data_IF_483186787940
#
_entry.id   IF_483186787940
#
_cell.length_a   1.000
_cell.length_b   1.000
_cell.length_c   1.000
_cell.angle_alpha   90.00
_cell.angle_beta   90.00
_cell.angle_gamma   90.00
#
_symmetry.space_group_name_H-M   'P 1'
#
loop_
_entity.id
_entity.type
_entity.pdbx_description
1 polymer ?
#
# COMPACT_ATOMS: atom_id res chain seq x y z
N UNK A 1 -0.68 27.80 18.92
CA UNK A 1 1.00 26.99 19.07
C UNK A 1 0.08 26.16 18.13
N UNK A 2 0.85 25.53 17.00
CA UNK A 2 0.47 24.91 16.31
C UNK A 2 0.74 23.20 16.38
N UNK A 3 -0.15 22.12 16.90
CA UNK A 3 0.23 20.76 17.17
C UNK A 3 1.50 20.26 16.19
N UNK A 4 2.02 19.61 16.84
CA UNK A 4 3.20 18.82 16.36
C UNK A 4 2.44 17.57 15.18
N UNK A 5 1.95 17.59 14.24
CA UNK A 5 1.43 16.40 13.68
C UNK A 5 2.34 15.66 13.19
N UNK A 6 2.50 13.99 13.41
CA UNK A 6 3.73 12.96 12.99
C UNK A 6 2.28 12.13 11.87
N UNK A 7 3.17 12.42 10.56
CA UNK A 7 2.61 12.00 9.10
C UNK A 7 3.53 10.37 8.84
N UNK A 8 2.88 9.58 8.95
CA UNK A 8 3.23 8.11 8.09
C UNK A 8 3.21 8.38 6.81
N UNK A 9 4.46 8.28 5.76
CA UNK A 9 4.58 8.35 4.21
C UNK A 9 4.35 6.78 3.80
N UNK A 10 3.35 6.86 3.22
CA UNK A 10 3.11 5.82 2.25
C UNK A 10 3.01 5.64 0.57
N UNK A 11 4.01 5.18 -0.47
CA UNK A 11 3.60 5.31 -1.88
C UNK A 11 3.15 4.22 -1.96
N UNK A 12 1.97 3.93 -3.21
CA UNK A 12 1.31 3.09 -3.66
C UNK A 12 1.28 3.50 -5.57
N UNK A 13 1.53 1.96 -5.96
CA UNK A 13 1.49 1.97 -7.71
C UNK A 13 0.93 1.24 -8.05
N UNK A 14 -0.07 1.49 -9.11
CA UNK A 14 -1.08 0.22 -9.99
C UNK A 14 -1.21 1.00 -11.73
N UNK A 15 -0.66 -0.08 -12.33
CA UNK A 15 -0.82 0.29 -13.58
C UNK A 15 0.08 2.17 -13.56
N UNK A 16 -0.59 2.93 -14.08
CA UNK A 16 -0.25 3.97 -14.28
C UNK A 16 -0.72 5.28 -13.04
N UNK A 17 -1.58 4.69 -12.05
CA UNK A 17 -1.74 5.79 -11.27
C UNK A 17 -0.45 5.39 -10.07
N UNK A 18 -0.44 6.69 -9.57
CA UNK A 18 0.43 6.82 -8.59
C UNK A 18 -0.52 7.57 -6.76
N UNK A 19 -0.07 7.09 -5.86
CA UNK A 19 -0.31 7.31 -4.92
C UNK A 19 0.35 7.72 -3.82
N UNK A 20 -0.24 9.00 -3.45
CA UNK A 20 0.93 9.48 -2.14
C UNK A 20 0.36 9.54 -0.86
N UNK A 21 0.49 8.50 0.18
CA UNK A 21 -0.69 8.79 1.45
C UNK A 21 0.64 9.44 2.83
N UNK A 22 -0.47 10.08 3.28
CA UNK A 22 -0.04 11.02 4.94
C UNK A 22 -0.95 9.91 5.24
N UNK A 23 -0.44 9.51 6.25
CA UNK A 23 -0.87 8.69 7.71
C UNK A 23 -0.76 9.66 9.31
N UNK A 24 -1.88 9.85 9.38
CA UNK A 24 -1.56 10.51 10.80
C UNK A 24 -2.73 9.68 12.01
N UNK A 25 -2.36 9.48 13.78
CA UNK A 25 -3.10 9.42 14.31
C UNK A 25 -4.26 9.95 14.64
N UNK A 26 -5.80 9.37 14.82
CA UNK A 26 -6.69 10.60 14.20
C UNK A 26 -8.02 9.68 14.66
N UNK A 27 -8.93 10.49 14.01
CA UNK A 27 -10.94 10.12 14.04
C UNK A 27 -11.00 9.23 13.03
N UNK A 28 -10.42 8.31 12.36
CA UNK A 28 -10.84 7.75 10.99
C UNK A 28 -11.17 8.56 9.78
N UNK A 29 -10.76 9.86 9.57
CA UNK A 29 -11.14 10.93 8.66
C UNK A 29 -9.88 10.37 7.41
N UNK A 30 -10.97 9.45 6.05
CA UNK A 30 -10.14 9.31 4.57
C UNK A 30 -10.40 10.81 3.87
N UNK A 31 -9.97 11.29 3.81
CA UNK A 31 -9.71 12.19 2.19
C UNK A 31 -9.04 11.70 1.39
N UNK A 32 -9.39 11.91 -0.12
CA UNK A 32 -8.63 12.04 -1.07
C UNK A 32 -9.15 13.28 -2.29
N UNK A 33 -7.50 13.60 -2.21
CA UNK A 33 -7.65 14.99 -3.25
C UNK A 33 -8.48 15.95 -2.97
N UNK A 34 -9.22 16.24 -1.25
CA UNK A 34 -9.79 16.88 -1.06
C UNK A 34 -11.48 16.47 -0.72
N UNK A 35 -11.44 15.43 -1.62
CA UNK A 35 -12.78 14.88 -1.39
C UNK A 35 -12.85 13.06 -0.36
N UNK A 36 -14.44 13.44 0.18
CA UNK A 36 -14.66 12.59 0.34
C UNK A 36 -14.39 10.57 -0.01
N UNK A 37 -14.10 9.74 0.62
CA UNK A 37 -14.38 8.65 -0.14
C UNK A 37 -15.44 8.38 -0.73
N UNK A 38 -16.73 8.77 -0.26
CA UNK A 38 -18.30 7.95 -0.51
C UNK A 38 -18.23 8.88 -2.21
N UNK A 39 -17.65 9.84 -1.95
CA UNK A 39 -18.06 11.19 -3.25
C UNK A 39 -16.65 10.94 -4.44
N UNK A 40 -15.71 10.09 -3.91
CA UNK A 40 -14.52 9.93 -5.11
C UNK A 40 -14.67 8.56 -5.57
N UNK A 41 -15.23 7.53 -5.03
CA UNK A 41 -15.51 6.42 -5.51
C UNK A 41 -16.89 5.92 -5.93
N UNK A 42 -17.49 6.04 -6.95
CA UNK A 42 -18.80 5.27 -7.40
C UNK A 42 -19.36 4.41 -7.01
N UNK A 43 -18.25 3.25 -6.87
CA UNK A 43 -18.36 1.61 -6.84
C UNK A 43 -17.88 1.53 -5.65
N UNK A 44 -19.08 -0.13 -4.68
CA UNK A 44 -18.26 -0.18 -3.65
C UNK A 44 -17.26 -1.02 -3.63
N UNK A 45 -17.01 -1.43 -4.70
CA UNK A 45 -15.82 -2.75 -4.78
C UNK A 45 -14.05 -1.62 -5.00
N UNK A 46 -14.45 -0.38 -4.92
CA UNK A 46 -12.82 0.23 -5.41
C UNK A 46 -12.89 0.84 -3.56
N UNK A 47 -14.18 1.67 -3.03
CA UNK A 47 -14.05 1.79 -1.63
C UNK A 47 -13.90 0.44 -0.81
N UNK A 48 -13.85 -0.51 -1.17
CA UNK A 48 -13.62 -1.63 -0.23
C UNK A 48 -12.44 -2.23 -0.58
N UNK A 49 -11.69 -2.20 -1.50
CA UNK A 49 -10.33 -1.95 -1.80
C UNK A 49 -9.39 -1.23 -0.86
N UNK A 50 -9.65 -0.01 -0.77
CA UNK A 50 -8.92 1.41 0.13
C UNK A 50 -9.42 0.96 1.78
N UNK A 51 -10.14 0.65 1.78
CA UNK A 51 -10.45 -0.07 3.39
C UNK A 51 -9.94 -1.23 3.76
N UNK A 52 -9.63 -2.32 3.03
CA UNK A 52 -9.36 -3.72 3.34
C UNK A 52 -7.88 -3.54 3.90
N UNK A 53 -7.02 -2.88 3.74
CA UNK A 53 -5.81 -2.53 4.53
C UNK A 53 -5.87 -2.13 5.94
N UNK A 54 -6.91 -1.48 6.31
CA UNK A 54 -7.33 -0.95 7.88
C UNK A 54 -8.34 -1.72 8.13
N UNK A 55 -9.11 -2.56 7.82
CA UNK A 55 -9.90 -3.75 8.04
C UNK A 55 -8.73 -4.83 8.50
N UNK A 56 -8.00 -5.04 8.22
CA UNK A 56 -6.91 -6.23 8.64
C UNK A 56 -6.52 -5.87 9.82
N UNK A 57 -5.95 -4.51 9.54
CA UNK A 57 -5.38 -4.03 10.64
C UNK A 57 -6.17 -3.40 12.19
N UNK A 58 -7.54 -3.32 11.66
CA UNK A 58 -8.40 -3.13 12.97
C UNK A 58 -7.84 -1.50 13.02
N UNK A 59 -7.51 -0.83 12.04
CA UNK A 59 -7.10 0.55 12.43
C UNK A 59 -8.22 1.75 12.07
N UNK A 60 -8.93 1.32 11.47
CA UNK A 60 -10.11 1.84 10.94
C UNK A 60 -10.30 3.30 11.66
N UNK A 61 -10.85 3.24 13.06
CA UNK A 61 -11.24 4.26 13.87
C UNK A 61 -9.60 5.16 14.24
N UNK A 62 -8.67 4.51 14.25
CA UNK A 62 -7.53 5.00 15.34
C UNK A 62 -6.74 5.96 13.95
N UNK A 63 -7.01 6.02 12.94
CA UNK A 63 -5.90 6.77 11.96
C UNK A 63 -6.59 7.74 10.78
N UNK A 64 -6.17 9.05 10.54
CA UNK A 64 -6.43 9.81 9.75
C UNK A 64 -5.78 9.10 8.24
N UNK A 65 -6.16 9.54 6.89
CA UNK A 65 -5.92 8.86 5.65
C UNK A 65 -5.94 10.08 5.39
N UNK A 66 -5.24 11.29 4.92
CA UNK A 66 -4.78 12.05 3.40
C UNK A 66 -3.93 11.61 2.30
N UNK A 67 -4.89 11.59 1.28
CA UNK A 67 -4.04 10.96 0.28
C UNK A 67 -3.84 12.12 -1.03
N UNK A 68 -3.19 12.06 -2.08
CA UNK A 68 -3.23 12.98 -3.22
C UNK A 68 -3.04 11.48 -4.72
N UNK A 69 -3.76 11.11 -5.23
CA UNK A 69 -3.28 10.84 -6.39
C UNK A 69 -3.65 11.40 -7.53
N UNK A 70 -2.62 10.87 -8.49
CA UNK A 70 -2.86 10.98 -10.10
C UNK A 70 -2.67 9.75 -11.31
N UNK A 71 -3.39 10.06 -12.04
CA UNK A 71 -3.01 9.16 -13.29
C UNK A 71 -3.96 7.80 -13.31
N UNK A 72 -4.04 7.37 -14.48
CA UNK A 72 -4.59 5.95 -14.38
C UNK A 72 -6.09 6.33 -14.46
N UNK A 73 -6.34 5.18 -14.28
CA UNK A 73 -8.65 5.42 -13.92
C UNK A 73 -9.00 5.08 -12.52
N UNK A 74 -10.11 4.61 -12.06
CA UNK A 74 -10.54 4.56 -10.91
C UNK A 74 -10.37 3.75 -9.96
N UNK A 75 -10.18 2.28 -10.68
CA UNK A 75 -9.80 1.36 -10.07
C UNK A 75 -8.01 1.16 -9.94
N UNK A 76 -7.48 1.60 -10.85
CA UNK A 76 -6.45 1.99 -10.66
C UNK A 76 -5.93 2.80 -9.56
N UNK A 77 -6.47 3.70 -9.66
CA UNK A 77 -6.15 4.72 -8.20
C UNK A 77 -6.05 3.82 -7.03
N UNK A 78 -7.99 3.12 -6.87
CA UNK A 78 -7.98 2.58 -5.88
C UNK A 78 -7.31 1.49 -5.74
N UNK A 79 -6.55 0.93 -5.99
CA UNK A 79 -5.78 -0.09 -6.00
C UNK A 79 -4.40 0.30 -5.64
N UNK A 80 -3.96 2.05 -6.29
CA UNK A 80 -2.63 1.80 -5.84
C UNK A 80 -2.70 3.00 -4.54
N UNK A 81 -3.70 3.67 -3.52
CA UNK A 81 -4.14 3.95 -2.60
C UNK A 81 -4.19 2.73 -1.76
N UNK A 82 -5.01 2.15 -1.71
CA UNK A 82 -4.66 0.33 -0.77
C UNK A 82 -3.50 0.08 -0.75
N UNK A 83 -2.45 -0.03 -1.76
CA UNK A 83 -0.85 -0.60 -0.64
C UNK A 83 -0.14 0.73 -0.57
N UNK A 84 -0.55 2.12 -0.92
CA UNK A 84 -0.09 3.20 -0.10
C UNK A 84 0.00 2.93 1.26
N UNK A 85 -1.43 3.11 1.34
CA UNK A 85 -2.13 3.10 3.06
C UNK A 85 -0.95 1.78 3.78
N UNK A 86 -1.26 0.06 3.18
CA UNK A 86 -0.45 -0.93 3.59
C UNK A 86 0.87 -0.35 4.07
N UNK A 87 1.88 0.25 3.23
CA UNK A 87 3.00 0.73 3.48
C UNK A 87 3.19 1.94 4.54
N UNK A 88 2.46 2.84 4.57
CA UNK A 88 2.32 3.75 5.71
C UNK A 88 1.87 2.91 7.19
N UNK A 89 0.82 2.11 7.24
CA UNK A 89 0.88 1.41 8.62
C UNK A 89 1.89 0.06 8.55
N UNK A 90 2.38 -0.20 7.61
CA UNK A 90 4.25 -0.55 7.99
C UNK A 90 5.24 0.24 8.43
N UNK A 91 5.05 1.36 8.38
CA UNK A 91 6.09 2.21 8.47
C UNK A 91 5.31 2.93 9.93
N UNK A 92 4.49 3.42 10.45
CA UNK A 92 3.77 3.62 11.76
C UNK A 92 4.17 2.19 12.71
N UNK A 93 4.40 1.07 12.62
CA UNK A 93 4.68 -0.03 13.63
C UNK A 93 5.85 -0.47 13.86
N UNK A 94 6.76 -0.26 12.36
CA UNK A 94 8.56 -0.53 11.94
C UNK A 94 8.80 0.07 13.54
N UNK A 95 10.15 -0.42 14.05
CA UNK A 95 10.84 -0.21 14.55
C UNK A 95 11.05 1.22 14.89
N UNK A 96 12.00 2.17 15.59
CA UNK A 96 12.77 3.68 15.08
C UNK A 96 14.05 2.90 14.63
N UNK A 97 14.60 2.16 14.53
CA UNK A 97 15.85 2.03 13.32
C UNK A 97 15.67 2.33 11.83
N UNK A 98 14.35 1.64 11.57
CA UNK A 98 13.67 1.73 10.03
C UNK A 98 13.23 3.06 9.69
N UNK A 99 13.26 3.76 10.68
CA UNK A 99 12.59 4.95 10.37
C UNK A 99 13.90 5.74 9.74
N UNK A 100 13.57 6.56 8.95
CA UNK A 100 14.10 8.01 8.26
C UNK A 100 13.17 9.30 8.64
N UNK A 101 13.14 10.01 10.13
CA UNK A 101 12.27 11.36 9.99
C UNK A 101 12.62 12.48 9.71
N UNK A 102 11.97 13.31 8.71
CA UNK A 102 11.84 14.85 8.70
C UNK A 102 11.28 15.67 9.23
N UNK A 103 11.96 16.75 10.00
CA UNK A 103 10.64 17.74 10.60
C UNK A 103 10.89 18.57 10.04
N UNK A 104 9.82 19.28 9.43
CA UNK A 104 9.97 21.04 9.03
C UNK A 104 8.53 21.77 9.97
N UNK A 105 8.65 22.74 10.22
CA UNK A 105 7.83 23.88 10.46
C UNK A 105 6.70 22.98 12.11
N UNK A 106 7.17 22.05 12.63
CA UNK A 106 6.58 21.73 13.73
C UNK A 106 6.03 19.76 13.02
N UNK A 107 5.69 19.89 11.65
CA UNK A 107 5.35 18.60 11.48
C UNK A 107 6.45 17.53 10.86
N UNK A 108 6.28 16.60 11.73
CA UNK A 108 7.47 15.06 11.49
C UNK A 108 6.49 14.43 10.47
N UNK A 109 8.08 14.20 9.18
CA UNK A 109 7.18 13.43 8.15
C UNK A 109 8.17 12.14 8.54
N UNK A 110 7.55 11.02 8.90
CA UNK A 110 8.26 9.63 8.84
C UNK A 110 8.01 9.09 7.24
N UNK A 111 9.12 8.47 6.83
CA UNK A 111 9.10 7.12 5.98
C UNK A 111 10.28 6.34 6.42
N UNK A 112 10.11 4.95 5.49
CA UNK A 112 10.44 3.89 5.54
C UNK A 112 12.23 3.69 5.15
N UNK A 113 13.10 3.47 6.09
CA UNK A 113 14.33 3.59 4.97
C UNK A 113 14.78 2.32 5.33
N UNK A 114 15.22 1.74 4.05
CA UNK A 114 15.55 0.55 3.16
C UNK A 114 17.23 0.13 4.49
N UNK A 115 16.92 -0.48 5.09
CA UNK A 115 18.13 -1.01 6.16
C UNK A 115 18.29 -2.41 5.42
N UNK A 116 19.48 -2.44 4.62
CA UNK A 116 20.14 -3.88 4.31
C UNK A 116 20.42 -4.75 5.59
N UNK A 117 19.87 -5.56 6.09
CA UNK A 117 20.25 -6.72 6.45
C UNK A 117 20.93 -7.49 5.46
N UNK A 118 21.96 -7.73 5.97
CA UNK A 118 22.76 -8.39 4.93
C UNK A 118 22.26 -9.99 5.72
N UNK A 119 21.40 -10.71 4.70
CA UNK A 119 21.21 -12.03 4.84
C UNK A 119 22.28 -12.78 4.68
N UNK A 120 23.04 -13.24 5.77
CA UNK A 120 23.91 -14.36 5.23
C UNK A 120 23.17 -15.72 4.73
N UNK A 121 24.03 -15.78 3.11
CA UNK A 121 23.34 -17.09 2.42
C UNK A 121 23.73 -17.88 3.50
N UNK A 122 22.56 -19.04 4.12
CA UNK A 122 22.93 -20.23 4.78
C UNK A 122 22.37 -19.72 6.38
N UNK A 123 21.42 -18.68 6.56
CA UNK A 123 20.97 -19.08 7.41
C UNK A 123 19.31 -20.52 7.69
N UNK A 124 19.57 -21.39 7.70
CA UNK A 124 18.44 -22.17 8.04
C UNK A 124 17.12 -21.83 8.24
N UNK A 125 16.07 -21.15 7.25
CA UNK A 125 15.04 -20.38 8.32
C UNK A 125 14.10 -21.74 8.80
N UNK A 126 13.91 -21.49 10.03
CA UNK A 126 13.34 -22.29 11.02
C UNK A 126 11.94 -22.32 9.71
N UNK A 127 11.51 -23.70 9.54
CA UNK A 127 10.05 -23.52 9.33
C UNK A 127 9.36 -23.69 10.22
N UNK A 128 8.27 -23.06 10.16
CA UNK A 128 7.31 -22.68 11.12
C UNK A 128 6.31 -24.53 11.51
N UNK A 129 6.72 -24.71 12.20
CA UNK A 129 5.92 -26.11 12.52
C UNK A 129 4.68 -25.83 13.07
N UNK A 130 3.47 -25.84 12.69
CA UNK A 130 2.34 -25.80 13.18
C UNK A 130 1.86 -26.40 14.38
N UNK A 131 1.84 -25.60 15.09
CA UNK A 131 0.81 -25.93 16.42
C UNK A 131 0.77 -24.61 17.30
N UNK A 132 -0.55 -24.14 17.67
CA UNK A 132 -1.06 -22.87 17.96
C UNK A 132 -0.08 -22.81 19.73
N UNK A 133 0.10 -21.30 19.58
CA UNK A 133 -0.30 -20.59 20.60
C UNK A 133 0.38 -18.89 20.73
N UNK A 134 -0.79 -18.20 21.28
CA UNK A 134 -0.32 -16.67 21.47
C UNK A 134 1.33 -16.25 22.20
N UNK A 135 2.21 -15.66 21.57
CA UNK A 135 3.65 -15.16 21.76
C UNK A 135 4.06 -14.43 20.94
N UNK A 136 4.73 -13.53 22.14
CA UNK A 136 4.86 -12.29 21.43
C UNK A 136 6.41 -12.47 20.47
N UNK A 137 6.29 -11.71 19.23
CA UNK A 137 7.69 -11.82 18.50
C UNK A 137 7.34 -10.18 18.32
N UNK A 138 8.31 -9.35 19.16
CA UNK A 138 8.46 -7.98 18.86
C UNK A 138 9.06 -7.54 17.45
N UNK A 139 7.91 -6.53 16.87
CA UNK A 139 8.70 -5.86 15.59
C UNK A 139 7.78 -6.40 14.16
N UNK A 140 7.31 -7.84 14.57
CA UNK A 140 6.90 -8.42 13.23
C UNK A 140 5.25 -8.64 12.97
N UNK A 141 4.30 -8.50 13.96
CA UNK A 141 3.26 -9.47 13.80
C UNK A 141 2.50 -8.42 12.75
N UNK A 142 1.67 -6.65 12.34
CA UNK A 142 1.56 -6.57 11.65
C UNK A 142 1.83 -6.76 10.20
N UNK A 143 3.11 -6.42 10.28
CA UNK A 143 3.85 -6.70 8.59
C UNK A 143 3.21 -8.02 8.35
N UNK A 144 3.68 -9.02 9.20
CA UNK A 144 2.90 -10.72 8.84
C UNK A 144 1.71 -10.64 8.36
N UNK A 145 0.55 -10.19 9.00
CA UNK A 145 -0.62 -10.03 8.57
C UNK A 145 -0.81 -9.31 7.10
N UNK A 146 -0.27 -8.34 6.74
CA UNK A 146 -0.69 -7.20 5.83
C UNK A 146 0.41 -8.19 4.53
N UNK A 147 1.58 -8.97 4.39
CA UNK A 147 1.82 -9.95 3.78
C UNK A 147 1.06 -11.05 3.56
N UNK A 148 0.30 -11.49 4.19
CA UNK A 148 -0.28 -13.19 4.11
C UNK A 148 -1.77 -12.22 3.53
N UNK A 149 -1.83 -11.06 4.00
CA UNK A 149 -3.55 -10.61 3.15
C UNK A 149 -3.14 -9.94 2.13
N UNK A 150 -1.77 -9.97 1.11
CA UNK A 150 -1.45 -9.30 -0.10
C UNK A 150 -1.00 -8.33 -0.42
N UNK A 151 -1.39 -7.17 0.64
CA UNK A 151 -1.62 -5.85 0.01
C UNK A 151 -0.09 -5.06 0.59
N UNK A 152 0.74 -5.97 0.58
CA UNK A 152 2.15 -5.33 0.76
C UNK A 152 3.21 -5.28 -1.01
N UNK A 153 2.14 -6.30 -1.19
CA UNK A 153 2.83 -6.98 -2.79
C UNK A 153 1.94 -5.92 -4.12
N UNK A 154 2.92 -5.23 -4.65
CA UNK A 154 2.48 -4.15 -6.13
C UNK A 154 1.84 -5.35 -7.33
N UNK A 155 0.56 -5.49 -7.50
CA UNK A 155 0.07 -5.28 -8.53
C UNK A 155 1.04 -5.56 -10.16
N UNK A 156 1.50 -6.37 -10.57
CA UNK A 156 2.80 -5.93 -11.62
C UNK A 156 1.78 -5.73 -12.68
N UNK A 157 1.25 -6.06 -13.35
CA UNK A 157 -0.01 -6.35 -14.55
C UNK A 157 0.15 -5.01 -14.92
N UNK A 158 0.87 -4.63 -16.46
CA UNK A 158 1.01 -3.64 -17.02
C UNK A 158 0.12 -4.11 -18.67
N UNK A 159 -0.53 -3.27 -19.26
CA UNK A 159 -1.18 -3.54 -20.87
C UNK A 159 0.00 -4.08 -21.53
N UNK A 160 -0.08 -5.13 -22.29
CA UNK A 160 0.84 -5.32 -22.98
C UNK A 160 0.85 -4.88 -24.70
N UNK A 161 1.84 -4.61 -25.24
CA UNK A 161 2.18 -3.99 -26.50
C UNK A 161 1.52 -4.47 -27.05
N UNK A 162 1.23 -3.95 -28.76
CA UNK A 162 0.52 -4.50 -29.70
C UNK A 162 1.69 -4.55 -30.70
N UNK A 163 1.63 -6.01 -31.20
CA UNK A 163 2.82 -6.59 -31.61
C UNK A 163 2.55 -6.34 -33.48
N UNK A 164 3.42 -6.20 -34.06
CA UNK A 164 3.34 -6.05 -35.83
C UNK A 164 2.62 -7.09 -36.35
N UNK A 165 1.90 -7.11 -37.32
CA UNK A 165 1.29 -8.04 -37.65
C UNK A 165 0.09 -8.46 -36.94
N UNK A 166 -0.32 -8.49 -35.56
CA UNK A 166 -1.79 -8.74 -35.07
C UNK A 166 -2.48 -7.37 -35.03
N UNK A 167 -3.65 -7.83 -34.29
CA UNK A 167 -5.10 -6.71 -34.22
C UNK A 167 -4.81 -6.05 -33.35
N UNK A 168 -4.14 -7.04 -32.28
CA UNK A 168 -3.68 -6.53 -30.38
C UNK A 168 -2.58 -7.09 -29.87
N UNK A 169 -2.55 -7.20 -28.50
CA UNK A 169 -1.34 -7.67 -27.82
C UNK A 169 -1.02 -9.04 -28.77
N UNK A 170 -2.02 -9.91 -28.85
CA UNK A 170 -2.01 -11.54 -29.22
C UNK A 170 -3.19 -11.64 -30.04
N UNK A 171 -4.34 -10.66 -30.37
CA UNK A 171 -5.70 -11.23 -31.49
C UNK A 171 -4.81 -11.03 -32.78
N UNK A 172 -4.69 -12.28 -33.50
CA UNK A 172 -4.30 -12.39 -34.83
C UNK A 172 -4.81 -11.88 -36.17
N UNK A 173 -5.13 -12.13 -37.25
CA UNK A 173 -5.98 -11.88 -38.31
C UNK A 173 -6.37 -13.01 -38.46
N UNK A 174 -7.38 -12.94 -39.28
CA UNK A 174 -8.05 -14.72 -39.78
C UNK A 174 -7.54 -14.88 -40.79
N UNK A 175 -6.90 -16.14 -40.96
CA UNK A 175 -6.27 -16.72 -42.04
C UNK A 175 -7.24 -17.48 -42.72
N UNK A 176 -6.86 -17.18 -44.16
CA UNK A 176 -7.70 -17.96 -45.56
C UNK A 176 -6.80 -18.78 -46.28
N UNK A 177 -7.29 -20.15 -46.25
CA UNK A 177 -6.58 -20.99 -46.77
C UNK A 177 -6.74 -21.37 -47.94
N UNK A 178 -6.17 -20.88 -49.68
CA UNK A 178 -6.90 -21.52 -50.70
C UNK A 178 -5.93 -22.98 -50.85
#
# INVERSE_FOLDING_TARGET
MAEKKTFYLGTGRRKTAVARVRLCEGKGKIEINGRTLDNYFTEEKDRGAVLGPLQVTEQFNRVDVIVKVHGGGITGQAGAICQGVARAIKTMFAPPVERKSVTIGGITMVRARRVETKTVPGAVVPTPSVDGAAGEEAGGGMQKKLRDSGYLTRDSRMKERKKYGLRGARRGTQFSKR
#
